data_IF_809901334837
#
_entry.id   IF_809901334837
#
_cell.length_a   1.000
_cell.length_b   1.000
_cell.length_c   1.000
_cell.angle_alpha   90.00
_cell.angle_beta   90.00
_cell.angle_gamma   90.00
#
_symmetry.space_group_name_H-M   'P 1'
#
loop_
_entity.id
_entity.type
_entity.pdbx_description
1 polymer ?
#
# COMPACT_ATOMS: atom_id res chain seq x y z
N UNK A 1 0.44 -5.89 8.31
CA UNK A 1 0.17 -4.02 9.23
C UNK A 1 -0.99 -4.40 8.57
N UNK A 2 -2.02 -3.61 9.74
CA UNK A 2 -3.32 -3.09 9.40
C UNK A 2 -3.43 -2.03 9.12
N UNK A 3 -4.08 -1.48 7.84
CA UNK A 3 -4.49 -0.50 7.03
C UNK A 3 -5.81 0.22 7.14
N UNK A 4 -6.61 0.94 7.44
CA UNK A 4 -7.58 1.32 7.35
C UNK A 4 -9.11 -0.15 7.63
N UNK A 5 -8.60 -0.35 8.43
CA UNK A 5 -9.39 -1.76 9.11
C UNK A 5 -8.84 -3.25 8.55
N UNK A 6 -8.09 -3.11 7.75
CA UNK A 6 -7.95 -4.44 6.68
C UNK A 6 -6.11 -4.71 7.18
N UNK A 7 -6.07 -5.85 7.27
CA UNK A 7 -5.00 -6.29 7.69
C UNK A 7 -4.21 -6.79 6.34
N UNK A 8 -2.83 -6.68 6.22
CA UNK A 8 -2.56 -6.31 4.43
C UNK A 8 -0.77 -6.84 4.97
N UNK A 9 -0.37 -8.19 4.16
CA UNK A 9 0.60 -8.70 4.56
C UNK A 9 1.84 -8.41 2.69
N UNK A 10 3.23 -8.12 2.63
CA UNK A 10 3.62 -8.14 1.57
C UNK A 10 3.39 -9.28 0.32
N UNK A 11 2.99 -8.67 -0.48
CA UNK A 11 2.80 -10.09 -1.94
C UNK A 11 1.18 -10.09 -1.48
N UNK A 12 0.56 -9.19 -1.13
CA UNK A 12 -1.17 -8.94 -1.11
C UNK A 12 -1.33 -7.93 -2.00
N UNK A 13 -2.14 -8.24 -2.93
CA UNK A 13 -3.13 -7.45 -3.85
C UNK A 13 -3.78 -5.86 -2.71
N UNK A 14 -3.24 -4.66 -3.56
CA UNK A 14 -3.74 -3.44 -3.04
C UNK A 14 -4.14 -2.86 -4.03
N UNK A 15 -5.30 -2.17 -3.95
CA UNK A 15 -5.40 -1.09 -4.29
C UNK A 15 -5.83 0.30 -4.47
N UNK A 16 -5.57 1.32 -4.85
CA UNK A 16 -5.53 2.58 -4.14
C UNK A 16 -6.61 2.80 -4.16
N UNK A 17 -7.36 4.03 -3.39
CA UNK A 17 -8.42 4.55 -3.47
C UNK A 17 -8.59 5.81 -4.30
N UNK A 18 -7.91 6.35 -4.64
CA UNK A 18 -7.60 7.73 -5.34
C UNK A 18 -7.70 7.34 -6.52
N UNK A 19 -6.90 6.75 -7.26
CA UNK A 19 -6.32 6.23 -8.60
C UNK A 19 -6.65 5.22 -9.37
N UNK A 20 -7.48 4.48 -8.34
CA UNK A 20 -8.13 3.05 -8.80
C UNK A 20 -6.82 1.92 -9.21
N UNK A 21 -5.73 2.76 -8.83
CA UNK A 21 -4.57 1.45 -9.42
C UNK A 21 -4.04 0.13 -8.31
N UNK A 22 -4.28 -1.05 -8.90
CA UNK A 22 -3.51 -2.24 -8.16
C UNK A 22 -2.32 -2.74 -8.07
N UNK A 23 -1.68 -3.31 -7.40
CA UNK A 23 -0.24 -3.92 -7.50
C UNK A 23 -0.34 -4.58 -6.13
N UNK A 24 1.04 -5.33 -6.36
CA UNK A 24 1.22 -6.32 -5.21
C UNK A 24 1.99 -5.54 -4.27
N UNK A 25 1.97 -5.55 -2.69
CA UNK A 25 2.60 -4.71 -1.82
C UNK A 25 4.22 -5.26 -1.66
N UNK A 26 4.69 -4.28 -1.79
CA UNK A 26 6.66 -4.87 -1.77
C UNK A 26 6.95 -5.12 -0.62
N UNK A 27 6.59 -3.62 0.46
CA UNK A 27 6.75 -3.11 1.27
C UNK A 27 5.93 -1.70 2.12
N UNK A 28 6.20 -2.20 3.57
CA UNK A 28 5.31 -0.53 4.20
C UNK A 28 6.95 -0.02 4.92
N UNK A 29 6.75 1.56 4.78
CA UNK A 29 7.64 2.48 4.99
C UNK A 29 6.39 3.88 5.78
N UNK A 30 6.42 2.90 6.94
CA UNK A 30 5.45 4.31 7.92
C UNK A 30 6.24 5.77 8.27
N UNK A 31 5.18 6.30 7.73
CA UNK A 31 6.03 8.06 8.10
C UNK A 31 5.45 8.41 8.95
N UNK A 32 4.23 8.20 9.62
CA UNK A 32 4.08 8.69 11.06
C UNK A 32 3.17 8.03 11.37
N UNK A 33 3.15 8.16 12.85
CA UNK A 33 2.00 7.11 13.47
C UNK A 33 0.72 6.78 13.05
N UNK A 34 0.43 7.43 12.33
CA UNK A 34 -1.18 7.45 11.74
C UNK A 34 -0.68 7.21 10.03
N UNK A 35 -0.06 7.23 9.49
CA UNK A 35 -0.07 7.35 7.74
C UNK A 35 1.38 6.56 7.60
N UNK A 36 1.16 5.19 6.81
CA UNK A 36 2.40 4.36 6.21
C UNK A 36 2.45 4.27 4.19
N UNK A 37 3.46 4.48 4.42
CA UNK A 37 3.46 4.39 2.80
C UNK A 37 3.47 3.15 2.48
N UNK A 38 3.06 2.54 1.28
CA UNK A 38 2.99 1.42 0.68
C UNK A 38 3.51 1.72 -0.35
N UNK A 39 4.62 0.37 -0.71
CA UNK A 39 5.22 0.36 -1.81
C UNK A 39 4.70 -0.63 -2.85
N UNK A 40 4.17 -0.55 -4.07
CA UNK A 40 3.23 -1.56 -5.09
C UNK A 40 4.26 -1.82 -6.05
N UNK A 41 4.08 -2.85 -6.25
CA UNK A 41 4.60 -3.14 -7.83
C UNK A 41 3.44 -3.52 -8.86
N UNK A 42 3.55 -2.97 -10.05
CA UNK A 42 2.52 -3.08 -10.60
C UNK A 42 2.57 -3.92 -11.82
N UNK A 43 1.67 -4.61 -12.46
CA UNK A 43 1.93 -5.89 -13.70
C UNK A 43 2.71 -5.79 -14.89
N UNK A 44 2.69 -3.93 -15.26
CA UNK A 44 4.16 -3.61 -16.06
C UNK A 44 5.21 -3.59 -15.93
N UNK A 45 5.36 -4.29 -14.12
CA UNK A 45 6.81 -3.64 -13.09
C UNK A 45 7.42 -2.73 -12.77
N UNK A 46 6.58 -1.50 -13.01
CA UNK A 46 6.34 -0.36 -12.36
C UNK A 46 6.27 -0.20 -10.56
N UNK A 47 6.81 0.35 -10.22
CA UNK A 47 6.42 0.91 -8.64
C UNK A 47 5.70 2.11 -8.67
N UNK A 48 4.88 1.88 -7.52
CA UNK A 48 4.07 3.06 -6.92
C UNK A 48 4.11 2.87 -5.94
N UNK A 49 3.72 4.37 -5.00
CA UNK A 49 3.50 4.35 -3.51
C UNK A 49 2.38 5.13 -3.42
N UNK A 50 1.69 4.56 -2.38
CA UNK A 50 0.94 4.91 -2.00
C UNK A 50 0.80 5.22 -0.70
N UNK A 51 -0.19 6.52 0.16
CA UNK A 51 0.04 7.24 1.84
C UNK A 51 -1.60 6.39 1.74
N UNK A 52 -1.06 5.72 2.81
CA UNK A 52 -2.31 5.01 3.49
C UNK A 52 -3.18 5.56 5.14
N UNK A 53 -3.50 5.79 5.44
CA UNK A 53 -3.87 6.04 7.09
C UNK A 53 -4.04 4.49 7.49
N UNK A 54 -2.86 4.73 8.88
CA UNK A 54 -3.50 3.01 9.49
C UNK A 54 -3.69 3.24 10.71
N UNK A 55 -5.16 3.65 10.43
CA UNK A 55 -6.40 4.06 11.58
C UNK A 55 -7.47 3.57 10.68
#
# INVERSE_FOLDING_TARGET
MTLGGYTYQVGDLFTTSKTGVTGRIEKFVPQTKNVTRVMLRLANGQTRFAMVKTI
#
